data_IF_137900015063
#
_entry.id   IF_137900015063
#
_cell.length_a   1.000
_cell.length_b   1.000
_cell.length_c   1.000
_cell.angle_alpha   90.00
_cell.angle_beta   90.00
_cell.angle_gamma   90.00
#
_symmetry.space_group_name_H-M   'P 1'
#
loop_
_entity.id
_entity.type
_entity.pdbx_description
1 polymer ?
#
# COMPACT_ATOMS: atom_id res chain seq x y z
N UNK A 1 -13.21 19.64 -0.51
CA UNK A 1 -14.05 18.35 -0.25
C UNK A 1 -13.44 17.67 -1.59
N UNK A 2 -14.15 17.38 -2.61
CA UNK A 2 -13.94 16.87 -3.94
C UNK A 2 -12.69 16.25 -4.66
N UNK A 3 -11.87 16.99 -4.37
CA UNK A 3 -10.50 16.36 -4.75
C UNK A 3 -10.00 15.25 -3.98
N UNK A 4 -10.00 15.46 -2.44
CA UNK A 4 -10.03 14.24 -1.35
C UNK A 4 -10.63 13.38 -1.76
N UNK A 5 -11.89 13.39 -2.25
CA UNK A 5 -12.53 12.73 -2.33
C UNK A 5 -12.54 11.21 -3.54
N UNK A 6 -11.66 12.50 -4.78
CA UNK A 6 -11.18 11.56 -5.79
C UNK A 6 -9.99 10.88 -5.23
N UNK A 7 -8.89 11.44 -4.53
CA UNK A 7 -7.89 10.54 -4.39
C UNK A 7 -8.06 9.39 -3.41
N UNK A 8 -9.22 9.18 -2.62
CA UNK A 8 -9.84 8.50 -1.91
C UNK A 8 -9.69 7.21 -2.77
N UNK A 9 -10.79 7.44 -3.51
CA UNK A 9 -11.48 6.78 -4.89
C UNK A 9 -10.36 5.95 -5.60
N UNK A 10 -8.80 6.89 -6.19
CA UNK A 10 -7.69 6.17 -7.29
C UNK A 10 -7.42 5.22 -5.89
N UNK A 11 -6.89 5.98 -4.71
CA UNK A 11 -6.35 4.68 -3.84
C UNK A 11 -6.69 3.20 -3.49
N UNK A 12 -8.20 3.56 -3.28
CA UNK A 12 -8.68 2.13 -3.43
C UNK A 12 -8.86 1.40 -4.78
N UNK A 13 -8.96 2.30 -6.06
CA UNK A 13 -8.86 1.58 -7.31
C UNK A 13 -7.55 1.25 -7.46
N UNK A 14 -6.60 1.57 -7.02
CA UNK A 14 -5.34 1.13 -7.00
C UNK A 14 -4.92 -0.43 -5.77
N UNK A 15 -5.33 0.13 -4.90
CA UNK A 15 -5.32 -1.39 -3.91
C UNK A 15 -6.31 -2.48 -4.77
N UNK A 16 -7.37 -2.66 -4.94
CA UNK A 16 -7.78 -3.67 -5.71
C UNK A 16 -7.34 -3.76 -6.50
N UNK A 17 -6.57 -3.65 -7.64
CA UNK A 17 -5.74 -3.49 -8.74
C UNK A 17 -4.50 -4.44 -8.38
N UNK A 18 -3.72 -3.87 -7.22
CA UNK A 18 -2.53 -4.42 -6.78
C UNK A 18 -3.29 -6.02 -6.07
N UNK A 19 -3.75 -5.92 -5.08
CA UNK A 19 -4.90 -7.37 -5.15
C UNK A 19 -4.91 -8.34 -6.31
N UNK A 20 -5.96 -7.82 -6.91
CA UNK A 20 -5.55 -8.57 -8.23
C UNK A 20 -4.94 -9.02 -8.63
N UNK A 21 -3.78 -8.19 -8.82
CA UNK A 21 -2.23 -8.93 -9.80
C UNK A 21 -1.75 -10.06 -8.85
N UNK A 22 -1.49 -9.81 -7.51
CA UNK A 22 -1.13 -10.53 -6.08
C UNK A 22 -1.84 -12.15 -6.52
N UNK A 23 -3.24 -12.01 -6.89
CA UNK A 23 -4.45 -12.96 -6.37
C UNK A 23 -4.07 -13.61 -7.95
N UNK A 24 -3.86 -13.51 -9.44
CA UNK A 24 -3.03 -14.02 -10.39
C UNK A 24 -1.89 -14.37 -10.48
N UNK A 25 -0.85 -13.67 -9.44
CA UNK A 25 0.38 -14.92 -9.82
C UNK A 25 0.14 -15.60 -8.74
N UNK A 26 -0.96 -15.77 -7.55
CA UNK A 26 -0.93 -16.76 -6.29
C UNK A 26 -1.43 -18.38 -7.53
N UNK A 27 -2.54 -17.86 -8.46
CA UNK A 27 -3.21 -18.88 -9.28
C UNK A 27 -1.84 -19.66 -10.18
N UNK A 28 -0.90 -18.92 -10.77
CA UNK A 28 0.01 -19.62 -11.67
C UNK A 28 1.30 -19.78 -10.94
N UNK A 29 1.44 -19.43 -9.64
CA UNK A 29 2.17 -19.89 -8.95
C UNK A 29 1.57 -21.48 -8.25
N UNK A 30 0.29 -21.60 -8.26
CA UNK A 30 0.08 -22.71 -7.51
C UNK A 30 0.16 -22.26 -5.70
N UNK A 31 0.32 -21.49 -5.15
CA UNK A 31 0.89 -20.90 -4.03
C UNK A 31 0.26 -19.35 -3.56
N UNK A 32 0.24 -18.78 -2.21
CA UNK A 32 -0.49 -17.43 -1.82
C UNK A 32 0.91 -16.84 -2.43
N UNK A 33 0.84 -16.02 -3.37
CA UNK A 33 2.00 -14.68 -3.61
C UNK A 33 1.32 -13.66 -3.12
N UNK A 34 2.16 -13.21 -1.83
CA UNK A 34 1.92 -11.60 -1.74
C UNK A 34 3.19 -10.62 -1.57
N UNK A 35 3.02 -9.48 -2.81
CA UNK A 35 4.19 -8.55 -2.59
C UNK A 35 4.81 -7.97 -2.13
N UNK A 36 5.38 -7.38 -0.89
CA UNK A 36 5.46 -6.63 -0.12
C UNK A 36 5.91 -5.05 -0.16
N UNK A 37 5.59 -4.16 0.08
CA UNK A 37 5.49 -2.33 -0.19
C UNK A 37 7.15 -2.73 -0.48
N UNK A 38 8.11 -2.92 0.38
CA UNK A 38 9.34 -2.53 0.01
C UNK A 38 9.55 -3.41 -1.26
N UNK A 39 9.36 -5.27 -1.80
CA UNK A 39 9.54 -5.32 -2.87
C UNK A 39 8.82 -4.70 -4.04
N UNK A 40 7.86 -4.07 -3.60
CA UNK A 40 7.19 -3.27 -4.77
C UNK A 40 7.78 -1.61 -4.94
N UNK A 41 8.16 -1.22 -4.18
CA UNK A 41 9.04 0.34 -3.93
C UNK A 41 10.05 -0.14 -4.98
N UNK A 42 11.18 -0.97 -4.83
CA UNK A 42 12.22 -1.43 -5.23
C UNK A 42 12.10 -1.88 -6.87
N UNK A 43 10.87 -1.99 -7.23
CA UNK A 43 10.73 -1.55 -8.76
C UNK A 43 10.94 -0.36 -9.45
N UNK A 44 10.67 0.36 -8.85
CA UNK A 44 10.44 2.23 -8.47
C UNK A 44 11.72 2.64 -8.12
N UNK A 45 12.79 1.86 -8.15
CA UNK A 45 14.04 2.56 -7.82
C UNK A 45 13.91 2.65 -6.56
N UNK A 46 13.07 2.54 -5.43
CA UNK A 46 13.13 3.48 -3.98
C UNK A 46 13.89 2.07 -3.21
N UNK A 47 14.72 2.19 -2.40
CA UNK A 47 15.01 1.27 -1.55
C UNK A 47 14.81 1.90 0.00
N UNK A 48 14.10 0.40 0.24
CA UNK A 48 13.09 0.58 1.48
C UNK A 48 13.83 0.26 2.59
N UNK A 49 15.28 -0.49 2.34
CA UNK A 49 16.06 -0.74 3.38
C UNK A 49 16.65 0.85 4.09
N UNK A 50 17.40 1.50 2.74
CA UNK A 50 18.08 3.00 3.00
C UNK A 50 16.82 3.26 3.73
N UNK A 51 15.61 3.60 3.42
CA UNK A 51 14.54 4.30 3.93
C UNK A 51 14.65 4.05 5.53
N UNK A 52 14.76 3.04 5.96
CA UNK A 52 14.46 2.62 7.35
C UNK A 52 16.16 2.90 8.18
N UNK A 53 17.29 2.71 7.41
CA UNK A 53 18.62 2.95 8.37
C UNK A 53 18.64 4.38 7.94
N UNK A 54 17.95 5.56 7.55
CA UNK A 54 18.33 6.61 7.01
C UNK A 54 17.27 7.27 8.44
N UNK A 55 16.16 6.57 8.72
CA UNK A 55 15.23 7.49 9.59
C UNK A 55 15.52 7.27 11.07
N UNK A 56 15.11 8.48 12.19
CA UNK A 56 15.48 8.59 13.35
C UNK A 56 14.57 7.16 14.27
N UNK A 57 15.32 6.71 15.45
CA UNK A 57 14.94 5.34 15.35
C UNK A 57 13.28 5.11 16.38
N UNK A 58 12.50 6.61 16.15
CA UNK A 58 11.28 6.11 17.11
C UNK A 58 10.37 5.91 15.17
N UNK A 59 10.81 6.27 14.20
CA UNK A 59 9.86 6.11 13.09
C UNK A 59 10.43 4.55 11.96
N UNK A 60 11.84 4.50 12.57
CA UNK A 60 12.50 3.10 11.63
C UNK A 60 11.90 2.00 12.27
N UNK A 61 11.60 1.32 13.22
CA UNK A 61 10.62 0.13 13.39
C UNK A 61 8.89 0.56 12.82
N UNK A 62 8.32 1.62 12.63
CA UNK A 62 6.86 2.05 11.72
C UNK A 62 7.04 1.70 10.54
N UNK A 63 8.57 2.15 9.14
CA UNK A 63 8.70 2.08 7.99
C UNK A 63 9.03 0.92 8.13
N UNK A 64 9.90 0.26 8.40
CA UNK A 64 10.36 -1.48 8.83
C UNK A 64 9.29 -2.24 8.39
N UNK A 65 7.93 -2.18 9.88
CA UNK A 65 6.71 -2.58 9.70
C UNK A 65 5.61 -2.45 8.25
N UNK A 66 6.11 -1.51 7.56
CA UNK A 66 5.25 -1.16 6.57
C UNK A 66 5.86 -1.49 5.25
N UNK A 67 7.03 -1.71 5.34
CA UNK A 67 7.77 -2.56 4.00
C UNK A 67 7.48 -3.83 3.82
N UNK A 68 7.44 -4.21 4.99
CA UNK A 68 7.05 -5.76 5.04
C UNK A 68 5.28 -6.34 5.13
N UNK A 69 4.62 -5.14 4.98
CA UNK A 69 3.46 -5.44 4.66
C UNK A 69 3.09 -5.29 3.04
N UNK A 70 1.83 -6.44 2.42
CA UNK A 70 1.54 -6.06 1.42
C UNK A 70 1.40 -4.80 1.06
N UNK A 71 1.26 -4.40 -0.25
CA UNK A 71 1.42 -2.98 -0.83
C UNK A 71 -0.33 -2.68 -1.24
N UNK A 72 -0.88 -3.27 -1.33
CA UNK A 72 -2.64 -3.06 -1.28
C UNK A 72 -3.16 -3.10 -0.05
N UNK A 73 -2.71 -3.51 0.70
CA UNK A 73 -3.06 -3.32 2.36
C UNK A 73 -2.77 -1.54 2.81
N UNK A 74 -1.73 -1.79 2.36
CA UNK A 74 -1.27 -0.21 2.68
C UNK A 74 -2.21 0.60 2.32
N UNK A 75 -1.67 0.63 1.01
CA UNK A 75 -2.94 2.11 0.14
C UNK A 75 -4.06 1.50 0.50
N UNK A 76 -4.55 0.56 0.45
CA UNK A 76 -6.42 0.00 0.44
C UNK A 76 -6.64 0.59 2.21
N UNK A 77 -6.11 0.15 2.90
CA UNK A 77 -6.51 0.71 4.48
C UNK A 77 -6.51 2.11 4.61
N UNK A 78 -5.52 3.12 3.81
CA UNK A 78 -5.44 4.30 3.71
C UNK A 78 -6.86 4.80 3.09
N UNK A 79 -6.72 4.43 2.21
CA UNK A 79 -7.97 5.23 0.97
C UNK A 79 -9.09 4.81 1.33
N UNK A 80 -9.86 3.25 1.65
CA UNK A 80 -11.01 3.38 2.47
C UNK A 80 -11.32 3.84 3.64
N UNK A 81 -10.18 4.54 4.76
CA UNK A 81 -10.27 5.40 5.82
C UNK A 81 -10.83 6.81 5.54
N UNK A 82 -10.08 7.43 4.33
CA UNK A 82 -10.44 8.39 3.69
C UNK A 82 -11.53 8.99 3.04
N UNK A 83 -11.98 7.17 2.51
CA UNK A 83 -13.52 7.48 1.91
C UNK A 83 -14.85 7.46 2.89
N UNK A 84 -14.48 7.53 4.39
CA UNK A 84 -15.20 7.28 5.62
C UNK A 84 -14.97 8.68 5.90
N UNK A 85 -13.46 9.61 6.09
CA UNK A 85 -13.76 10.93 6.63
C UNK A 85 -14.25 11.63 5.43
N UNK A 86 -14.00 11.97 4.14
CA UNK A 86 -14.66 12.45 3.40
C UNK A 86 -16.11 12.10 2.79
N UNK A 87 -16.50 11.55 3.16
CA UNK A 87 -17.90 10.94 2.35
C UNK A 87 -18.51 12.51 2.81
N UNK A 88 -19.84 12.47 1.48
CA UNK A 88 -20.98 13.63 1.59
C UNK A 88 -21.67 12.98 2.82
N UNK A 89 -21.66 14.18 3.30
CA UNK A 89 -22.98 14.37 4.39
C UNK A 89 -23.88 15.16 4.02
N UNK A 90 -25.20 14.64 3.63
CA UNK A 90 -26.18 15.72 3.49
C UNK A 90 -26.92 16.18 4.43
#
# INVERSE_FOLDING_TARGET
MAAFRIIAWVLVAVAIALLGADGVSSLEAGEPVMRSTGMVLSLFGVDGAALVENSPGGVSQAIGTIMGLPLWGVIGVIGVVMTLIFRPME
#
